data_IF_888182207823
#
_entry.id   IF_888182207823
#
_cell.length_a   1.000
_cell.length_b   1.000
_cell.length_c   1.000
_cell.angle_alpha   90.00
_cell.angle_beta   90.00
_cell.angle_gamma   90.00
#
_symmetry.space_group_name_H-M   'P 1'
#
loop_
_entity.id
_entity.type
_entity.pdbx_description
1 polymer ?
#
# COMPACT_ATOMS: atom_id res chain seq x y z
N UNK A 1 1.71 -11.87 -16.11
CA UNK A 1 0.60 -11.12 -15.15
C UNK A 1 -0.14 -9.45 -14.83
N UNK A 2 1.42 -8.89 -14.66
CA UNK A 2 1.34 -7.03 -14.36
C UNK A 2 0.98 -6.84 -15.50
N UNK A 3 1.20 -6.82 -16.54
CA UNK A 3 0.66 -5.80 -18.07
C UNK A 3 -0.68 -6.01 -18.01
N UNK A 4 -1.41 -7.33 -18.25
CA UNK A 4 -2.85 -7.81 -18.22
C UNK A 4 -3.42 -6.86 -17.20
N UNK A 5 -3.28 -7.19 -16.05
CA UNK A 5 -4.24 -6.85 -14.85
C UNK A 5 -3.76 -4.89 -14.74
N UNK A 6 -2.98 -4.60 -14.89
CA UNK A 6 -2.26 -2.92 -15.11
C UNK A 6 -3.04 -1.92 -16.21
N UNK A 7 -3.13 -2.70 -17.16
CA UNK A 7 -4.42 -2.09 -18.35
C UNK A 7 -5.82 -1.61 -17.49
N UNK A 8 -6.22 -2.50 -16.61
CA UNK A 8 -7.35 -1.95 -16.41
C UNK A 8 -7.42 -0.66 -15.19
N UNK A 9 -6.35 -0.64 -14.29
CA UNK A 9 -6.11 0.91 -13.92
C UNK A 9 -5.50 1.97 -14.97
N UNK A 10 -5.03 1.71 -15.98
CA UNK A 10 -4.41 2.60 -16.90
C UNK A 10 -6.12 3.05 -17.52
N UNK A 11 -6.60 2.28 -18.10
CA UNK A 11 -7.67 3.00 -18.83
C UNK A 11 -8.60 3.52 -18.05
N UNK A 12 -8.92 3.06 -16.62
CA UNK A 12 -9.67 3.95 -15.71
C UNK A 12 -9.33 5.55 -15.56
N UNK A 13 -8.17 5.41 -15.38
CA UNK A 13 -6.95 6.51 -15.39
C UNK A 13 -7.48 7.59 -16.80
N UNK A 14 -7.44 6.67 -17.71
CA UNK A 14 -7.54 8.08 -19.22
C UNK A 14 -9.35 8.27 -19.07
N UNK A 15 -10.35 7.46 -18.66
CA UNK A 15 -11.38 7.72 -18.64
C UNK A 15 -11.50 8.98 -17.67
N UNK A 16 -11.07 8.99 -16.18
CA UNK A 16 -11.33 9.41 -15.60
C UNK A 16 -12.17 9.31 -14.17
N UNK A 17 -11.75 9.90 -13.49
CA UNK A 17 -12.35 9.16 -11.97
C UNK A 17 -14.25 9.41 -12.06
N UNK A 18 -14.37 10.89 -12.53
CA UNK A 18 -15.96 11.02 -12.44
C UNK A 18 -16.63 10.27 -13.31
N UNK A 19 -16.34 9.62 -14.17
CA UNK A 19 -16.79 8.72 -15.08
C UNK A 19 -17.46 7.34 -14.65
N UNK A 20 -16.38 7.16 -13.55
CA UNK A 20 -16.67 5.18 -13.19
C UNK A 20 -17.68 4.95 -12.10
N UNK A 21 -17.98 4.00 -12.08
CA UNK A 21 -19.00 3.35 -11.11
C UNK A 21 -18.16 2.76 -9.88
N UNK A 22 -18.98 2.81 -8.59
CA UNK A 22 -18.22 2.35 -7.30
C UNK A 22 -17.90 0.67 -7.82
N UNK A 23 -18.16 -0.19 -8.28
CA UNK A 23 -17.43 -1.25 -8.15
C UNK A 23 -16.19 -1.50 -9.37
N UNK A 24 -16.42 -0.49 -10.24
CA UNK A 24 -15.01 -0.33 -11.15
C UNK A 24 -14.27 0.56 -10.09
N UNK A 25 -14.26 1.54 -9.80
CA UNK A 25 -13.46 2.04 -8.97
C UNK A 25 -12.52 1.08 -7.89
N UNK A 26 -13.37 -0.18 -7.49
CA UNK A 26 -12.70 -0.81 -6.43
C UNK A 26 -12.14 -2.43 -7.62
N UNK A 27 -12.34 -2.57 -8.68
CA UNK A 27 -11.98 -3.19 -9.69
C UNK A 27 -10.72 -2.48 -9.96
N UNK A 28 -10.53 -1.34 -10.07
CA UNK A 28 -9.05 -0.98 -10.81
C UNK A 28 -8.62 -0.58 -9.54
N UNK A 29 -8.64 -0.69 -8.30
CA UNK A 29 -7.41 -0.27 -7.24
C UNK A 29 -6.97 -1.73 -6.51
N UNK A 30 -7.84 -2.97 -6.72
CA UNK A 30 -7.39 -4.04 -6.46
C UNK A 30 -6.87 -4.67 -7.99
N UNK A 31 -6.73 -4.39 -9.16
CA UNK A 31 -5.99 -4.44 -10.19
C UNK A 31 -4.84 -3.82 -9.78
N UNK A 32 -4.68 -2.52 -9.50
CA UNK A 32 -3.11 -1.71 -9.21
C UNK A 32 -2.39 -2.71 -8.43
N UNK A 33 -3.73 -2.78 -7.60
CA UNK A 33 -2.80 -3.96 -6.03
C UNK A 33 -2.04 -4.73 -6.36
N UNK A 34 -2.73 -5.96 -7.59
CA UNK A 34 -2.08 -7.23 -7.60
C UNK A 34 -0.78 -6.62 -8.75
N UNK A 35 -1.13 -5.50 -10.12
CA UNK A 35 0.07 -5.19 -10.03
C UNK A 35 1.43 -5.00 -10.27
N UNK A 36 1.31 -3.68 -8.74
CA UNK A 36 2.40 -3.68 -8.13
C UNK A 36 2.84 -4.60 -7.48
N UNK A 37 2.39 -5.29 -7.17
CA UNK A 37 3.40 -6.64 -6.65
C UNK A 37 3.75 -7.54 -7.51
N UNK A 38 3.05 -8.38 -8.65
CA UNK A 38 3.94 -8.84 -9.78
C UNK A 38 4.89 -8.36 -10.39
N UNK A 39 4.51 -6.59 -10.52
CA UNK A 39 5.90 -6.39 -11.28
C UNK A 39 7.07 -5.97 -10.19
N UNK A 40 6.68 -5.91 -8.68
CA UNK A 40 7.81 -5.46 -8.08
C UNK A 40 8.63 -6.75 -7.76
N UNK A 41 7.55 -7.45 -7.57
CA UNK A 41 8.23 -9.27 -7.17
C UNK A 41 8.62 -9.93 -8.18
N UNK A 42 8.51 -9.47 -9.31
CA UNK A 42 9.08 -10.26 -10.33
C UNK A 42 10.09 -9.72 -10.63
N UNK A 43 10.62 -8.15 -10.94
CA UNK A 43 11.63 -7.85 -10.63
C UNK A 43 12.78 -8.07 -9.61
N UNK A 44 12.12 -8.48 -8.64
CA UNK A 44 12.95 -8.64 -7.31
C UNK A 44 13.44 -10.48 -7.93
N UNK A 45 12.74 -10.96 -8.52
CA UNK A 45 13.14 -12.42 -8.78
C UNK A 45 14.10 -12.20 -9.59
N UNK A 46 13.71 -11.67 -10.58
CA UNK A 46 14.79 -11.49 -12.07
C UNK A 46 16.20 -11.01 -11.07
N UNK A 47 16.81 -10.16 -10.21
CA UNK A 47 17.46 -9.75 -9.63
C UNK A 47 18.49 -10.64 -8.80
N UNK A 48 17.68 -11.52 -8.17
CA UNK A 48 17.98 -12.89 -7.39
C UNK A 48 18.31 -13.72 -7.94
N UNK A 49 18.52 -13.72 -9.21
CA UNK A 49 18.24 -15.16 -10.45
C UNK A 49 19.20 -14.72 -11.05
N UNK A 50 19.71 -13.59 -11.43
CA UNK A 50 20.84 -12.41 -11.91
C UNK A 50 21.98 -12.86 -10.76
N UNK A 51 22.01 -12.30 -9.70
CA UNK A 51 22.77 -12.80 -9.05
C UNK A 51 23.37 -14.01 -8.30
N UNK A 52 22.08 -14.63 -8.06
CA UNK A 52 23.15 -16.24 -7.89
C UNK A 52 23.70 -16.90 -9.11
N UNK A 53 23.33 -16.34 -10.47
CA UNK A 53 24.46 -16.69 -11.83
C UNK A 53 25.70 -16.16 -10.94
N UNK A 54 26.05 -14.90 -10.86
CA UNK A 54 27.45 -14.18 -10.70
C UNK A 54 27.61 -14.23 -9.35
N UNK A 55 27.27 -15.87 -8.54
CA UNK A 55 27.79 -16.22 -7.10
C UNK A 55 27.21 -15.50 -6.07
N UNK A 56 26.32 -14.59 -6.02
CA UNK A 56 26.06 -14.07 -4.84
C UNK A 56 24.73 -14.57 -4.03
N UNK A 57 24.55 -14.30 -2.91
CA UNK A 57 22.84 -14.96 -2.79
C UNK A 57 22.27 -13.37 -1.91
N UNK A 58 21.45 -13.18 -3.38
CA UNK A 58 20.54 -11.69 -2.46
C UNK A 58 19.42 -12.35 -1.42
N UNK A 59 18.85 -11.29 -0.90
CA UNK A 59 18.11 -11.62 0.62
C UNK A 59 16.65 -11.39 -0.72
N UNK A 60 15.23 -12.51 -0.17
CA UNK A 60 14.01 -12.23 -0.75
C UNK A 60 13.50 -10.41 -0.03
N UNK A 61 12.62 -10.36 -1.03
CA UNK A 61 12.67 -8.35 -0.82
C UNK A 61 10.83 -9.21 -0.57
N UNK A 62 9.78 -10.45 -0.71
CA UNK A 62 8.52 -10.46 -0.55
C UNK A 62 8.66 -12.04 0.34
N UNK A 63 7.56 -11.82 0.97
CA UNK A 63 7.33 -12.85 1.82
C UNK A 63 5.73 -13.24 1.91
N UNK A 64 5.50 -13.59 1.07
CA UNK A 64 3.22 -13.20 0.58
C UNK A 64 2.74 -12.45 1.61
N UNK A 65 2.48 -10.93 1.10
CA UNK A 65 2.29 -9.90 1.74
C UNK A 65 1.22 -9.73 1.95
N UNK A 66 0.17 -10.18 1.18
CA UNK A 66 -1.14 -10.02 1.27
C UNK A 66 -1.88 -11.48 1.47
N UNK A 67 -1.40 -12.12 2.87
CA UNK A 67 -2.00 -12.63 3.82
C UNK A 67 -1.79 -12.30 4.93
N UNK A 68 -1.30 -10.89 5.43
CA UNK A 68 -0.74 -10.55 6.50
C UNK A 68 -2.36 -9.90 7.35
N UNK A 69 -2.25 -10.01 8.45
CA UNK A 69 -4.01 -9.78 9.17
C UNK A 69 -2.91 -8.21 9.91
N UNK A 70 -2.28 -7.48 9.72
CA UNK A 70 -2.14 -6.01 10.04
C UNK A 70 -1.22 -5.61 9.51
N UNK A 71 -1.00 -4.10 9.20
CA UNK A 71 0.20 -3.26 8.37
C UNK A 71 1.55 -3.27 9.06
N UNK A 72 1.15 -3.19 9.62
CA UNK A 72 3.12 -3.92 10.68
C UNK A 72 3.53 -5.43 10.56
N UNK A 73 2.74 -6.20 10.06
CA UNK A 73 3.16 -7.60 9.52
C UNK A 73 3.08 -7.26 7.82
N UNK A 74 2.07 -6.66 6.96
CA UNK A 74 2.43 -6.44 5.84
C UNK A 74 3.81 -5.84 5.33
N UNK A 75 4.01 -5.02 6.24
CA UNK A 75 4.99 -4.08 5.78
C UNK A 75 6.93 -4.92 6.33
N UNK A 76 6.76 -6.20 7.34
CA UNK A 76 7.53 -6.92 7.33
C UNK A 76 8.08 -8.34 6.00
N UNK A 77 6.70 -8.38 5.35
CA UNK A 77 6.08 -9.32 3.85
C UNK A 77 6.86 -8.26 2.80
N UNK A 78 6.91 -7.49 3.20
CA UNK A 78 7.04 -6.40 1.44
C UNK A 78 8.19 -5.64 1.51
N UNK A 79 8.85 -5.17 0.41
CA UNK A 79 10.20 -4.65 0.34
C UNK A 79 10.86 -4.93 2.00
N UNK A 80 11.25 -6.13 2.06
CA UNK A 80 11.87 -6.51 3.43
C UNK A 80 13.54 -5.53 3.35
N UNK A 81 13.98 -5.71 2.68
CA UNK A 81 15.41 -5.68 2.39
C UNK A 81 15.50 -3.59 2.79
N UNK A 82 14.46 -3.00 2.09
CA UNK A 82 14.13 -1.45 2.39
C UNK A 82 13.62 -1.35 3.61
N UNK A 83 12.82 -2.09 4.34
CA UNK A 83 12.13 -2.07 5.53
C UNK A 83 13.05 -2.54 6.45
N UNK A 84 14.19 -3.34 6.39
CA UNK A 84 15.37 -3.67 7.02
C UNK A 84 16.23 -2.46 7.28
N UNK A 85 16.70 -1.76 6.29
CA UNK A 85 17.48 -1.11 6.22
C UNK A 85 17.08 0.25 6.76
N UNK A 86 15.64 0.74 6.92
CA UNK A 86 15.13 1.57 7.53
C UNK A 86 14.97 1.47 8.77
N UNK A 87 14.67 0.29 9.40
CA UNK A 87 15.10 0.12 11.16
C UNK A 87 16.36 -0.27 11.52
N UNK A 88 17.14 -0.38 10.65
CA UNK A 88 18.69 -0.64 11.07
C UNK A 88 19.13 1.00 11.59
N UNK A 89 19.08 1.36 10.19
CA UNK A 89 19.85 2.95 10.06
C UNK A 89 19.18 4.34 10.64
N UNK A 90 17.72 3.81 10.94
CA UNK A 90 16.99 5.19 11.08
C UNK A 90 15.97 4.75 12.43
N UNK A 91 15.20 3.52 12.50
CA UNK A 91 14.52 3.39 13.81
C UNK A 91 15.07 3.34 14.89
N UNK A 92 15.99 2.09 15.30
CA UNK A 92 16.95 1.92 16.15
C UNK A 92 18.37 2.76 16.52
N UNK A 93 18.73 3.77 16.03
CA UNK A 93 19.40 4.99 16.10
C UNK A 93 18.24 6.14 17.15
N UNK A 94 17.31 5.55 16.39
CA UNK A 94 16.44 7.15 16.80
C UNK A 94 16.04 6.83 18.57
N UNK A 95 16.83 5.29 19.12
CA UNK A 95 15.87 4.66 20.11
C UNK A 95 14.77 3.62 19.88
N UNK A 96 14.44 3.41 18.94
CA UNK A 96 13.25 2.23 18.69
C UNK A 96 12.23 2.56 19.80
N UNK A 97 11.53 1.37 20.41
CA UNK A 97 10.57 1.53 20.96
C UNK A 97 10.96 1.16 22.85
N UNK A 98 12.64 1.68 22.82
CA UNK A 98 12.92 1.53 23.81
C UNK A 98 12.63 2.53 24.97
N UNK A 99 12.41 4.20 24.54
CA UNK A 99 11.83 5.06 25.15
C UNK A 99 10.63 5.65 25.62
N UNK A 100 9.44 4.61 25.14
CA UNK A 100 8.20 4.82 26.13
C UNK A 100 7.56 4.79 24.69
N UNK A 101 6.40 5.46 24.98
CA UNK A 101 5.24 5.44 24.13
C UNK A 101 5.26 6.62 23.10
N UNK A 102 5.40 7.71 23.82
CA UNK A 102 5.97 9.02 22.91
C UNK A 102 6.98 9.18 21.90
N UNK A 103 8.23 8.36 21.88
CA UNK A 103 9.18 7.98 21.32
C UNK A 103 9.13 6.95 20.42
N UNK A 104 8.13 6.28 20.54
CA UNK A 104 7.54 4.73 19.57
C UNK A 104 7.41 5.75 18.53
N UNK A 105 6.01 6.43 18.89
CA UNK A 105 5.15 7.31 17.95
C UNK A 105 5.89 8.46 17.03
N UNK A 106 6.93 8.93 17.71
CA UNK A 106 7.73 9.78 17.01
C UNK A 106 8.83 9.51 15.69
N UNK A 107 9.29 8.14 16.60
CA UNK A 107 10.48 7.35 15.45
C UNK A 107 9.75 6.66 14.10
N UNK A 108 8.49 6.19 14.49
CA UNK A 108 7.98 5.61 13.37
C UNK A 108 7.21 6.77 12.33
N UNK A 109 6.37 8.29 12.64
CA UNK A 109 6.04 9.49 12.30
C UNK A 109 7.76 9.69 11.33
N UNK A 110 9.11 9.63 12.06
CA UNK A 110 9.93 10.00 10.83
C UNK A 110 10.35 8.61 9.88
N UNK A 111 10.30 7.97 10.29
CA UNK A 111 10.27 6.55 9.64
C UNK A 111 9.40 6.48 8.11
N UNK A 112 8.42 6.69 8.42
CA UNK A 112 7.80 6.55 7.26
C UNK A 112 7.19 7.96 6.19
N UNK A 113 8.07 8.99 6.72
CA UNK A 113 7.68 10.36 6.22
C UNK A 113 9.07 10.55 5.33
N UNK A 114 10.50 9.53 5.96
CA UNK A 114 11.63 9.55 5.03
C UNK A 114 11.20 8.46 3.91
N UNK A 115 10.53 7.43 4.22
CA UNK A 115 10.16 6.05 3.44
C UNK A 115 9.42 7.30 2.03
N UNK A 116 8.15 8.10 2.71
CA UNK A 116 7.31 8.78 1.57
C UNK A 116 8.35 9.29 1.01
N UNK A 117 9.99 10.37 1.53
CA UNK A 117 10.01 11.14 0.86
C UNK A 117 10.95 10.40 -0.32
N UNK A 118 11.45 9.52 0.26
CA UNK A 118 12.44 8.21 -0.24
C UNK A 118 11.04 7.69 -1.77
N UNK A 119 10.24 7.33 -1.78
CA UNK A 119 9.54 6.93 -3.01
C UNK A 119 9.40 8.29 -4.04
N UNK A 120 9.58 9.71 -3.71
CA UNK A 120 9.59 10.78 -4.98
C UNK A 120 9.02 11.74 -4.19
N UNK A 121 9.41 12.90 -4.83
CA UNK A 121 8.95 14.22 -5.00
C UNK A 121 7.55 14.64 -4.45
N UNK A 122 6.94 13.44 -5.10
CA UNK A 122 5.29 14.07 -5.09
C UNK A 122 4.76 14.01 -3.73
N UNK A 123 3.18 14.87 -3.52
CA UNK A 123 2.85 15.20 -2.27
C UNK A 123 2.09 14.19 -1.81
N UNK A 124 1.63 13.07 -2.92
CA UNK A 124 0.70 11.61 -2.47
C UNK A 124 2.15 10.47 -1.94
N UNK A 125 3.45 11.00 -2.00
CA UNK A 125 4.50 9.73 -1.23
C UNK A 125 4.31 10.07 0.09
N UNK A 126 4.19 11.80 0.20
CA UNK A 126 4.59 12.09 2.15
C UNK A 126 3.26 11.73 2.93
N UNK A 127 1.95 12.04 2.08
CA UNK A 127 0.94 11.56 2.46
C UNK A 127 0.97 10.04 3.05
N UNK A 128 1.15 9.31 1.79
CA UNK A 128 1.15 7.68 2.47
C UNK A 128 1.44 7.54 3.06
N UNK A 129 3.19 7.68 3.27
CA UNK A 129 3.74 7.65 4.02
C UNK A 129 3.17 8.40 5.85
N UNK A 130 2.29 9.63 5.74
CA UNK A 130 2.18 9.54 7.23
C UNK A 130 0.80 8.97 7.43
N UNK A 131 -0.16 8.78 6.29
CA UNK A 131 -1.26 7.41 6.46
C UNK A 131 -0.70 6.65 7.27
N UNK A 132 0.18 5.77 6.42
CA UNK A 132 0.29 4.02 7.15
C UNK A 132 1.37 4.58 8.19
N UNK A 133 1.43 5.12 8.51
CA UNK A 133 2.89 5.81 9.93
C UNK A 133 1.88 5.73 11.38
N UNK A 134 0.39 6.48 10.92
CA UNK A 134 -0.75 6.56 12.09
C UNK A 134 -1.57 5.31 11.98
N UNK A 135 -1.68 4.38 10.90
CA UNK A 135 -2.41 3.25 10.75
C UNK A 135 -0.94 2.32 11.58
N UNK A 136 0.16 2.02 11.80
CA UNK A 136 0.80 1.31 12.89
C UNK A 136 1.08 1.59 14.20
N UNK A 137 0.99 3.07 14.10
CA UNK A 137 0.49 3.45 15.69
C UNK A 137 -0.64 3.03 15.87
N UNK A 138 -1.94 3.53 15.57
CA UNK A 138 -2.67 2.77 15.79
C UNK A 138 -3.03 1.23 16.36
N UNK A 139 -2.14 0.61 15.65
CA UNK A 139 -2.67 -1.01 15.40
C UNK A 139 -1.21 -1.21 16.49
N UNK A 140 -0.16 -0.48 16.86
CA UNK A 140 0.30 -1.00 18.05
C UNK A 140 0.20 -0.56 19.45
N UNK A 141 -0.50 0.51 19.38
CA UNK A 141 -1.18 1.20 20.65
C UNK A 141 -2.45 0.48 21.42
N UNK A 142 -3.39 -0.04 19.99
CA UNK A 142 -4.74 0.01 20.21
C UNK A 142 -5.43 -1.35 19.46
N UNK A 143 -5.32 -1.72 18.68
CA UNK A 143 -5.65 -2.07 17.72
C UNK A 143 -5.01 -3.70 17.34
N UNK A 144 -3.48 -3.84 18.01
CA UNK A 144 -2.74 -5.43 17.31
C UNK A 144 -3.29 -6.08 18.13
N UNK A 145 -3.45 -6.68 19.27
CA UNK A 145 -3.55 -7.71 20.07
C UNK A 145 -5.21 -7.74 19.41
N UNK A 146 -6.18 -7.54 19.30
CA UNK A 146 -7.30 -7.59 18.60
C UNK A 146 -7.14 -8.33 17.36
N UNK A 147 -6.22 -8.13 16.33
CA UNK A 147 -6.15 -8.14 14.77
C UNK A 147 -5.36 -9.65 15.01
N UNK A 148 -4.38 -10.27 16.07
CA UNK A 148 -3.60 -11.08 16.30
C UNK A 148 -4.56 -12.17 16.70
N UNK A 149 -5.35 -11.90 17.74
CA UNK A 149 -6.78 -12.99 17.86
C UNK A 149 -7.67 -13.33 16.70
N UNK A 150 -7.82 -12.44 16.24
CA UNK A 150 -9.14 -12.19 15.55
C UNK A 150 -8.68 -12.47 13.92
N UNK A 151 -7.37 -13.89 13.64
CA UNK A 151 -7.35 -13.65 12.43
C UNK A 151 -8.22 -13.56 10.94
N UNK A 152 -9.32 -14.13 10.72
CA UNK A 152 -10.48 -13.36 10.03
C UNK A 152 -10.46 -12.19 9.73
N UNK A 153 -11.07 -11.06 10.78
CA UNK A 153 -11.06 -9.82 10.85
C UNK A 153 -9.43 -9.16 10.20
N UNK A 154 -8.29 -9.88 10.72
CA UNK A 154 -7.45 -9.07 10.46
C UNK A 154 -7.25 -9.42 9.24
N UNK A 155 -7.47 -10.30 8.10
CA UNK A 155 -7.36 -10.58 7.06
C UNK A 155 -8.57 -9.40 6.04
N UNK A 156 -9.36 -9.45 6.67
CA UNK A 156 -10.46 -8.68 6.14
C UNK A 156 -10.09 -7.05 6.00
N UNK A 157 -9.48 -6.74 7.50
CA UNK A 157 -8.59 -5.38 7.62
C UNK A 157 -7.85 -5.35 6.58
N UNK A 158 -7.05 -6.26 6.35
CA UNK A 158 -5.75 -5.96 5.55
C UNK A 158 -6.72 -5.80 4.46
N UNK A 159 -7.29 -6.38 3.52
CA UNK A 159 -8.29 -6.63 2.27
C UNK A 159 -8.51 -5.25 1.53
N UNK A 160 -8.94 -4.34 2.64
CA UNK A 160 -9.71 -3.28 2.56
C UNK A 160 -8.49 -2.75 2.93
N UNK A 161 -7.73 -2.61 3.82
CA UNK A 161 -7.16 -1.21 3.96
C UNK A 161 -5.46 -1.12 2.83
N UNK A 162 -5.15 -2.31 2.31
CA UNK A 162 -3.82 -2.68 1.26
C UNK A 162 -4.33 -1.33 -0.30
N UNK A 163 -5.44 -2.12 -0.61
CA UNK A 163 -6.28 -1.14 -1.88
C UNK A 163 -5.96 0.31 -1.30
N UNK A 164 -6.86 0.67 -0.40
CA UNK A 164 -6.89 2.19 0.17
C UNK A 164 -5.44 3.07 0.35
N UNK A 165 -4.96 2.50 0.66
CA UNK A 165 -3.23 3.16 0.62
C UNK A 165 -2.25 2.89 -0.53
N UNK A 166 -2.60 2.02 -1.71
CA UNK A 166 -2.51 2.15 -2.60
C UNK A 166 -2.94 2.90 -4.14
N UNK A 167 -4.06 3.60 -3.69
CA UNK A 167 -4.92 4.61 -4.03
C UNK A 167 -3.83 5.85 -4.14
N UNK A 168 -3.70 5.87 -2.65
CA UNK A 168 -3.04 7.45 -2.71
C UNK A 168 -1.51 7.35 -2.94
N UNK A 169 -0.72 5.86 -2.83
CA UNK A 169 0.31 6.28 -3.66
C UNK A 169 0.41 6.49 -5.17
N UNK A 170 -0.74 5.43 -5.70
CA UNK A 170 -1.16 5.22 -6.98
C UNK A 170 -1.40 7.37 -7.43
N UNK A 171 -2.23 7.92 -7.10
CA UNK A 171 -2.90 9.19 -7.65
C UNK A 171 -1.73 10.16 -7.31
N UNK A 172 -1.18 10.95 -7.61
CA UNK A 172 -0.49 12.00 -7.70
C UNK A 172 -1.03 13.37 -7.12
N UNK A 173 -2.76 13.87 -7.75
CA UNK A 173 -3.42 14.67 -7.46
C UNK A 173 -3.77 14.32 -6.43
N UNK A 174 -4.19 15.23 -5.47
CA UNK A 174 -5.12 15.13 -4.13
C UNK A 174 -6.42 15.44 -4.48
N UNK A 175 -7.01 16.35 -5.49
CA UNK A 175 -8.46 16.72 -6.11
C UNK A 175 -8.63 15.76 -6.61
N UNK A 176 -8.08 14.77 -7.69
CA UNK A 176 -8.10 13.51 -8.32
C UNK A 176 -8.54 12.18 -7.24
N UNK A 177 -7.51 12.27 -6.33
CA UNK A 177 -7.47 11.35 -5.34
C UNK A 177 -8.71 11.55 -4.00
N UNK A 178 -9.19 12.48 -3.85
CA UNK A 178 -10.71 12.98 -3.07
C UNK A 178 -11.97 12.54 -4.38
N UNK A 179 -11.77 12.95 -5.39
CA UNK A 179 -12.80 12.08 -6.48
C UNK A 179 -12.71 10.88 -6.23
N UNK A 180 -11.70 9.86 -6.73
CA UNK A 180 -12.02 8.84 -6.56
C UNK A 180 -12.05 7.92 -5.44
N UNK A 181 -12.08 8.84 -4.11
CA UNK A 181 -12.80 8.50 -2.68
C UNK A 181 -13.85 8.46 -2.74
N UNK A 182 -14.60 9.34 -3.07
CA UNK A 182 -16.01 9.25 -3.26
C UNK A 182 -16.58 8.39 -4.44
N UNK A 183 -16.10 8.10 -5.05
CA UNK A 183 -16.31 6.65 -5.53
C UNK A 183 -15.97 5.46 -5.16
N UNK A 184 -15.27 5.08 -4.18
CA UNK A 184 -15.11 4.35 -3.43
C UNK A 184 -15.86 3.85 -2.71
N UNK A 185 -16.50 4.82 -2.10
CA UNK A 185 -17.70 5.26 -0.72
C UNK A 185 -18.72 6.34 -1.44
N UNK A 186 -19.61 5.61 -2.28
CA UNK A 186 -20.78 6.48 -2.62
C UNK A 186 -21.35 7.27 -1.38
N UNK A 187 -21.52 6.59 -0.54
CA UNK A 187 -22.17 7.72 0.68
C UNK A 187 -21.78 8.89 1.18
N UNK A 188 -20.65 9.18 0.91
CA UNK A 188 -19.95 10.51 1.64
C UNK A 188 -20.20 10.79 -0.43
N UNK A 189 -20.61 10.93 -1.18
CA UNK A 189 -20.70 12.19 -2.50
C UNK A 189 -21.45 11.03 -3.46
N UNK A 190 -21.95 12.14 -4.40
CA UNK A 190 -22.62 11.70 -5.50
C UNK A 190 -21.79 10.26 -6.20
N UNK A 191 -21.82 9.16 -5.71
CA UNK A 191 -21.65 7.98 -6.05
C UNK A 191 -22.67 7.56 -6.76
N UNK A 192 -22.39 7.21 -8.21
CA UNK A 192 -23.26 6.80 -9.31
C UNK A 192 -23.50 5.25 -8.85
N UNK A 193 -24.33 4.25 -8.39
CA UNK A 193 -24.75 3.16 -7.82
C UNK A 193 -24.82 2.30 -9.49
N UNK A 194 -25.06 3.39 -10.39
CA UNK A 194 -25.12 2.84 -11.67
C UNK A 194 -24.05 1.49 -11.99
N UNK A 195 -24.83 0.13 -11.81
CA UNK A 195 -23.67 -0.88 -12.12
C UNK A 195 -22.88 -1.05 -13.28
N UNK A 196 -23.30 -0.65 -14.70
CA UNK A 196 -22.79 -0.96 -16.13
C UNK A 196 -23.09 0.62 -16.59
N UNK A 197 -22.13 1.20 -16.87
CA UNK A 197 -22.08 2.18 -18.28
C UNK A 197 -21.62 1.11 -19.15
N UNK A 198 -22.35 1.27 -20.00
CA UNK A 198 -22.77 0.17 -21.63
C UNK A 198 -21.12 0.43 -22.28
N UNK A 199 -20.48 1.22 -21.96
CA UNK A 199 -19.33 2.18 -22.82
C UNK A 199 -18.12 1.17 -22.49
N UNK A 200 -18.04 0.23 -21.44
CA UNK A 200 -16.99 -0.62 -21.02
C UNK A 200 -17.03 -2.39 -22.03
N UNK A 201 -18.28 -2.90 -22.18
CA UNK A 201 -18.46 -3.27 -23.08
C UNK A 201 -18.54 -3.94 -24.18
N UNK A 202 -17.73 -3.17 -25.00
CA UNK A 202 -17.32 -3.22 -26.46
C UNK A 202 -15.51 -3.59 -26.32
#
# INVERSE_FOLDING_TARGET
>A
LANPVGKLWTDVLSIGFESISSPLAWMAVFAYTFQIYFDFFGYSLMAIGLGKMLGFNLPQNFNFPYLSRSMTEFWRRWHITLGSWFREYVYIPLGGNRNGKAATVRNLLIVWLLTGIWHGAGYNFVLWGFIISLIIIIEKLYIGKFLERHSALGHIYMFILIPLTWAVFAIDDISRLGVFFTRLFPFFGQGVWSVFRYDYVK
#
